data_IF_671947730252
#
_entry.id   IF_671947730252
#
_cell.length_a   1.000
_cell.length_b   1.000
_cell.length_c   1.000
_cell.angle_alpha   90.00
_cell.angle_beta   90.00
_cell.angle_gamma   90.00
#
_symmetry.space_group_name_H-M   'P 1'
#
loop_
_entity.id
_entity.type
_entity.pdbx_description
1 polymer ?
#
# COMPACT_ATOMS: atom_id res chain seq x y z
N UNK A 1 -17.12 -15.08 -11.91
CA UNK A 1 -18.01 -14.25 -12.27
C UNK A 1 -18.70 -12.83 -11.39
N UNK A 2 -17.81 -11.76 -11.44
CA UNK A 2 -18.53 -10.78 -10.54
C UNK A 2 -17.71 -9.74 -11.15
N UNK A 3 -18.15 -8.74 -12.50
CA UNK A 3 -17.39 -7.49 -12.46
C UNK A 3 -17.63 -6.85 -11.60
N UNK A 4 -16.74 -5.74 -10.48
CA UNK A 4 -17.05 -5.00 -9.91
C UNK A 4 -17.96 -3.96 -10.85
N UNK A 5 -18.77 -3.82 -9.71
CA UNK A 5 -20.19 -2.99 -10.49
C UNK A 5 -19.92 -1.15 -11.48
N UNK A 6 -19.64 -0.82 -12.15
CA UNK A 6 -19.20 -0.29 -12.81
C UNK A 6 -19.70 0.94 -12.21
N UNK A 7 -19.08 1.55 -11.09
CA UNK A 7 -19.42 2.98 -10.08
C UNK A 7 -19.85 4.27 -10.41
N UNK A 8 -19.64 4.42 -11.83
CA UNK A 8 -19.83 5.82 -12.49
C UNK A 8 -20.28 5.71 -13.85
N UNK A 9 -20.24 7.24 -14.73
CA UNK A 9 -20.64 7.41 -15.92
C UNK A 9 -19.32 7.98 -15.96
N UNK A 10 -18.50 7.42 -17.20
CA UNK A 10 -17.14 7.48 -17.35
C UNK A 10 -16.48 8.92 -18.63
N UNK A 11 -15.58 9.44 -17.92
CA UNK A 11 -14.77 10.06 -18.73
C UNK A 11 -13.54 9.81 -18.27
N UNK A 12 -12.59 9.03 -18.51
CA UNK A 12 -10.95 8.44 -18.39
C UNK A 12 -10.19 9.31 -19.30
N UNK A 13 -9.46 10.37 -18.47
CA UNK A 13 -8.42 11.02 -19.21
C UNK A 13 -7.41 10.15 -18.98
N UNK A 14 -7.19 9.56 -19.48
CA UNK A 14 -5.79 8.48 -20.03
C UNK A 14 -5.17 9.20 -20.99
N UNK A 15 -4.45 10.24 -20.48
CA UNK A 15 -2.83 9.79 -21.09
C UNK A 15 -1.95 9.22 -20.77
N UNK A 16 -1.31 8.91 -22.16
CA UNK A 16 -0.55 7.49 -22.44
C UNK A 16 0.64 7.98 -21.81
N UNK A 17 1.37 8.86 -21.08
CA UNK A 17 2.52 8.55 -19.73
C UNK A 17 1.79 9.36 -19.11
N UNK A 18 1.52 8.39 -17.78
CA UNK A 18 1.38 9.32 -16.59
C UNK A 18 2.52 9.86 -16.07
N UNK A 19 2.20 11.19 -15.74
CA UNK A 19 3.50 12.20 -14.88
C UNK A 19 4.12 11.63 -14.17
N UNK A 20 5.56 12.01 -13.95
CA UNK A 20 6.11 11.32 -12.77
C UNK A 20 6.08 12.01 -12.06
N UNK A 21 5.61 11.85 -10.91
CA UNK A 21 5.79 12.59 -9.39
C UNK A 21 7.07 11.89 -8.79
N UNK A 22 7.81 12.68 -8.04
CA UNK A 22 9.68 12.73 -7.49
C UNK A 22 9.28 12.32 -6.31
N UNK A 23 9.34 11.06 -5.69
CA UNK A 23 9.61 10.44 -3.64
C UNK A 23 10.97 10.72 -3.83
N UNK A 24 10.96 10.59 -2.74
CA UNK A 24 12.26 10.69 -1.48
C UNK A 24 13.32 9.24 -2.39
N UNK A 25 14.03 9.35 -3.48
CA UNK A 25 15.46 8.28 -4.21
C UNK A 25 14.20 6.92 -4.64
N UNK A 26 12.71 7.42 -5.50
CA UNK A 26 12.21 6.64 -6.77
C UNK A 26 11.55 7.40 -7.40
N UNK A 27 11.44 7.23 -8.75
CA UNK A 27 10.03 8.41 -9.54
C UNK A 27 9.24 6.94 -9.91
N UNK A 28 7.52 7.75 -9.58
CA UNK A 28 6.51 7.01 -9.39
C UNK A 28 4.95 7.56 -10.75
N UNK A 29 5.42 6.66 -11.93
CA UNK A 29 4.41 7.38 -12.36
C UNK A 29 2.80 7.39 -11.73
N UNK A 30 2.07 8.28 -12.29
CA UNK A 30 0.52 8.97 -11.55
C UNK A 30 -0.23 9.25 -12.31
N UNK A 31 -1.28 7.94 -12.46
CA UNK A 31 -2.22 8.27 -13.33
C UNK A 31 -3.57 8.78 -12.70
N UNK A 32 -4.80 9.33 -13.11
CA UNK A 32 -6.02 10.13 -11.98
C UNK A 32 -6.86 9.39 -13.09
N UNK A 33 -8.23 9.06 -12.49
CA UNK A 33 -9.66 8.88 -12.64
C UNK A 33 -10.55 9.26 -11.39
N UNK A 34 -11.57 9.64 -12.31
CA UNK A 34 -12.35 10.17 -11.18
C UNK A 34 -14.03 9.93 -12.19
N UNK A 35 -14.66 9.92 -11.38
CA UNK A 35 -16.03 9.92 -11.97
C UNK A 35 -17.11 10.04 -10.80
N UNK A 36 -18.46 10.79 -10.93
CA UNK A 36 -19.48 10.82 -10.12
C UNK A 36 -20.30 9.79 -9.65
N UNK A 37 -20.51 9.55 -8.40
CA UNK A 37 -21.27 8.51 -7.93
C UNK A 37 -22.62 8.29 -8.52
N UNK A 38 -22.94 6.87 -8.72
CA UNK A 38 -24.24 6.75 -8.56
C UNK A 38 -25.17 7.19 -7.49
N UNK A 39 -26.63 7.77 -7.66
CA UNK A 39 -27.39 7.64 -6.65
C UNK A 39 -27.80 6.96 -6.06
N UNK A 40 -27.93 6.87 -4.34
CA UNK A 40 -28.00 6.06 -3.39
C UNK A 40 -26.68 5.30 -3.00
N UNK A 41 -26.00 5.79 -3.54
CA UNK A 41 -24.70 4.95 -2.99
C UNK A 41 -23.78 5.76 -2.10
N UNK A 42 -22.96 5.56 -1.30
CA UNK A 42 -22.11 6.25 -0.28
C UNK A 42 -20.60 5.61 -0.17
N UNK A 43 -20.11 6.36 0.85
CA UNK A 43 -18.60 5.92 0.96
C UNK A 43 -18.18 4.37 1.36
N UNK A 44 -18.85 3.65 1.76
CA UNK A 44 -19.01 2.39 2.25
C UNK A 44 -19.05 1.90 0.77
N UNK A 45 -19.83 2.09 -0.49
CA UNK A 45 -19.60 1.36 -1.31
C UNK A 45 -18.45 1.38 -2.33
N UNK A 46 -17.79 2.71 -2.20
CA UNK A 46 -17.01 3.27 -2.79
C UNK A 46 -16.08 2.71 -2.20
N UNK A 47 -15.43 2.45 -0.63
CA UNK A 47 -14.24 1.77 -0.17
C UNK A 47 -14.29 0.53 -0.43
N UNK A 48 -15.41 -0.52 -0.73
CA UNK A 48 -15.92 -1.88 -0.62
C UNK A 48 -15.44 -2.11 -2.20
N UNK A 49 -15.51 -1.17 -3.16
CA UNK A 49 -15.21 -1.57 -4.94
C UNK A 49 -14.18 -1.14 -5.08
N UNK A 50 -13.12 -0.52 -4.34
CA UNK A 50 -12.25 0.58 -4.73
C UNK A 50 -11.24 -0.26 -3.97
N UNK A 51 -11.38 -1.11 -2.64
CA UNK A 51 -9.80 -1.57 -1.50
C UNK A 51 -9.92 -2.31 -1.67
N UNK A 52 -8.90 -3.29 -1.44
CA UNK A 52 -7.38 -2.35 -1.63
C UNK A 52 -7.48 -2.30 -3.09
N UNK A 53 -6.41 -1.30 -2.74
CA UNK A 53 -5.60 -0.53 -4.59
C UNK A 53 -4.93 -1.52 -5.19
N UNK A 54 -5.62 -1.19 -6.39
CA UNK A 54 -4.44 -2.06 -7.70
C UNK A 54 -3.26 -2.25 -7.48
N UNK A 55 -2.51 -1.49 -6.92
CA UNK A 55 -0.80 -0.65 -6.70
C UNK A 55 -0.62 -1.28 -6.05
N UNK A 56 -1.45 -2.27 -5.00
CA UNK A 56 -0.60 -3.04 -3.98
C UNK A 56 -1.09 -4.32 -3.75
N UNK A 57 -1.55 -4.85 -4.94
CA UNK A 57 -2.16 -6.18 -5.12
C UNK A 57 -1.96 -6.65 -6.56
N UNK A 58 -2.48 -6.47 -7.25
CA UNK A 58 -2.31 -6.52 -8.82
C UNK A 58 -3.09 -6.63 -9.43
N UNK A 59 -2.65 -7.61 -10.82
CA UNK A 59 -4.35 -7.43 -12.07
C UNK A 59 -3.63 -8.87 -12.36
N UNK A 60 -4.76 -9.88 -12.58
CA UNK A 60 -6.31 -9.42 -12.26
C UNK A 60 -6.39 -9.51 -10.32
N UNK A 61 -7.01 -8.09 -9.73
CA UNK A 61 -6.44 -8.39 -8.10
C UNK A 61 -6.74 -9.48 -7.45
N UNK A 62 -8.43 -10.26 -7.29
CA UNK A 62 -9.07 -11.42 -6.68
C UNK A 62 -7.23 -12.83 -7.21
N UNK A 63 -6.98 -12.81 -8.15
CA UNK A 63 -5.98 -13.74 -8.08
C UNK A 63 -4.57 -13.45 -7.70
N UNK A 64 -4.00 -12.17 -7.82
CA UNK A 64 -3.38 -11.91 -6.96
C UNK A 64 -2.84 -11.90 -5.59
N UNK A 65 -4.31 -10.93 -4.84
CA UNK A 65 -4.27 -11.31 -3.62
C UNK A 65 -4.71 -12.79 -2.52
N UNK A 66 -4.75 -13.88 -3.70
CA UNK A 66 -4.47 -14.83 -3.53
C UNK A 66 -3.09 -15.37 -3.38
N UNK A 67 -2.26 -14.61 -4.24
CA UNK A 67 -1.11 -15.50 -4.36
C UNK A 67 -0.17 -14.49 -3.06
N UNK A 68 -0.41 -13.92 -2.75
CA UNK A 68 0.06 -12.95 -1.75
C UNK A 68 -0.26 -13.68 -0.33
N UNK A 69 -1.59 -14.02 0.24
CA UNK A 69 -1.13 -14.83 1.08
C UNK A 69 -1.26 -16.21 0.99
N UNK A 70 -1.08 -16.90 0.26
CA UNK A 70 0.11 -17.85 -0.53
C UNK A 70 1.41 -17.67 -0.02
N UNK A 71 2.02 -16.62 -0.30
CA UNK A 71 3.53 -16.51 -0.63
C UNK A 71 4.04 -15.85 1.34
N UNK A 72 3.11 -14.67 1.63
CA UNK A 72 3.35 -14.14 2.76
C UNK A 72 2.86 -14.85 3.71
N UNK A 73 4.07 -14.78 4.90
CA UNK A 73 4.31 -15.74 6.06
C UNK A 73 2.99 -14.84 7.17
N UNK A 74 2.84 -13.82 7.07
CA UNK A 74 2.07 -12.78 8.33
C UNK A 74 0.88 -12.23 7.41
N UNK A 75 -0.22 -12.15 8.13
CA UNK A 75 -1.02 -10.59 7.42
C UNK A 75 -0.36 -9.76 7.35
N UNK A 76 -0.74 -8.63 6.57
CA UNK A 76 -0.16 -6.97 6.28
C UNK A 76 -0.41 -6.72 7.37
N UNK A 77 -1.35 -6.48 7.93
CA UNK A 77 -2.45 -5.43 9.04
C UNK A 77 -2.49 -4.07 8.56
N UNK A 78 -1.79 -2.98 9.06
CA UNK A 78 -2.21 -1.87 8.61
C UNK A 78 -1.54 -1.45 7.13
N UNK A 79 -0.18 -2.44 6.70
CA UNK A 79 0.08 -2.50 5.30
C UNK A 79 -0.56 -2.63 4.37
N UNK A 80 -0.90 -1.58 3.17
CA UNK A 80 -1.50 -1.49 2.33
C UNK A 80 -3.19 -1.56 2.63
N UNK A 81 -3.53 -1.32 3.58
CA UNK A 81 -4.67 -0.43 4.11
C UNK A 81 -4.86 1.23 4.01
N UNK A 82 -5.71 1.53 4.66
CA UNK A 82 -6.16 2.43 4.42
C UNK A 82 -6.24 4.11 5.30
N UNK A 83 -5.80 4.96 5.35
CA UNK A 83 -5.44 5.99 6.65
C UNK A 83 -6.04 7.27 6.15
N UNK A 84 -7.36 7.42 6.44
CA UNK A 84 -7.64 8.87 6.04
C UNK A 84 -9.01 9.38 6.83
N UNK A 85 -9.58 9.92 6.82
CA UNK A 85 -10.96 10.85 7.34
C UNK A 85 -12.27 10.51 6.54
N UNK A 86 -13.57 10.63 7.48
CA UNK A 86 -14.59 10.89 6.34
C UNK A 86 -15.68 11.90 7.16
N UNK A 87 -15.86 13.05 6.37
CA UNK A 87 -16.37 14.08 7.22
C UNK A 87 -18.12 13.58 7.13
N UNK A 88 -18.49 14.42 7.72
CA UNK A 88 -19.97 14.67 8.18
C UNK A 88 -20.77 15.08 7.12
N UNK A 89 -20.01 16.15 6.50
CA UNK A 89 -19.98 16.50 5.10
C UNK A 89 -20.19 16.18 3.67
N UNK A 90 -20.14 14.77 3.77
CA UNK A 90 -19.73 13.86 2.89
C UNK A 90 -18.31 13.59 2.13
N UNK A 91 -17.16 14.79 2.39
CA UNK A 91 -16.30 14.73 2.09
C UNK A 91 -15.35 13.45 2.51
N UNK A 92 -14.40 12.47 1.41
CA UNK A 92 -13.36 11.98 2.59
C UNK A 92 -11.86 12.17 1.72
N UNK A 93 -10.98 11.99 2.02
CA UNK A 93 -9.96 11.35 1.55
C UNK A 93 -8.98 10.40 2.11
N UNK A 94 -8.52 9.25 2.03
CA UNK A 94 -7.19 8.30 1.71
C UNK A 94 -6.07 8.27 1.19
N UNK A 95 -5.12 7.52 1.92
CA UNK A 95 -3.88 7.10 1.98
C UNK A 95 -3.82 5.77 2.08
N UNK A 96 -2.95 5.20 0.86
CA UNK A 96 -2.65 3.58 1.15
C UNK A 96 -1.51 3.84 2.04
N UNK A 97 -1.77 2.48 2.88
CA UNK A 97 -0.84 2.90 4.25
C UNK A 97 0.71 1.80 3.31
N UNK A 98 1.52 2.87 2.77
CA UNK A 98 2.47 2.21 2.49
C UNK A 98 3.53 3.14 3.39
N UNK A 99 4.88 3.02 2.96
CA UNK A 99 5.99 3.53 4.14
C UNK A 99 5.56 4.37 5.45
N UNK A 100 4.80 3.15 5.99
CA UNK A 100 4.03 3.72 7.07
C UNK A 100 5.09 2.63 8.29
N UNK A 101 5.76 3.37 9.43
CA UNK A 101 5.92 2.58 10.35
C UNK A 101 5.02 2.65 11.21
N UNK A 102 4.88 1.00 12.06
CA UNK A 102 3.58 0.39 13.08
C UNK A 102 4.72 0.17 14.01
N UNK A 103 4.06 1.51 14.91
CA UNK A 103 4.51 0.82 16.73
C UNK A 103 3.83 0.18 17.67
N UNK A 104 4.01 -1.02 17.82
CA UNK A 104 3.58 -1.88 18.83
C UNK A 104 4.02 -1.51 20.43
N UNK A 105 3.52 -0.55 21.17
CA UNK A 105 4.37 -0.47 22.21
C UNK A 105 3.85 -1.64 23.48
N UNK A 106 4.91 -2.17 24.35
CA UNK A 106 5.26 -3.39 24.96
C UNK A 106 4.46 -3.09 26.51
N UNK A 107 4.49 -1.46 26.98
CA UNK A 107 3.83 -1.00 27.85
C UNK A 107 2.82 0.42 27.35
N UNK A 108 1.20 -0.22 27.04
CA UNK A 108 0.73 0.74 26.27
C UNK A 108 0.51 2.24 27.44
N UNK A 109 0.45 2.01 28.58
CA UNK A 109 -0.20 3.15 29.84
C UNK A 109 1.09 3.90 30.02
N UNK A 110 2.54 3.50 29.43
CA UNK A 110 3.79 4.40 29.58
C UNK A 110 3.76 5.39 29.27
N UNK A 111 4.09 6.58 29.48
CA UNK A 111 4.40 8.11 29.24
C UNK A 111 5.33 7.31 27.83
N UNK A 112 4.67 8.56 27.26
CA UNK A 112 5.46 8.38 25.41
C UNK A 112 6.55 8.63 25.94
N UNK A 113 7.24 9.76 26.32
CA UNK A 113 8.58 9.87 26.60
C UNK A 113 10.29 9.05 26.70
N UNK A 114 9.60 7.55 27.26
CA UNK A 114 10.05 6.50 27.55
C UNK A 114 9.56 5.45 27.02
N UNK A 115 8.90 5.49 25.79
CA UNK A 115 8.29 4.18 25.27
C UNK A 115 9.16 2.79 24.67
N UNK A 116 9.10 2.39 25.15
CA UNK A 116 9.77 0.33 24.38
C UNK A 116 8.50 -0.04 23.29
N UNK A 117 8.84 -0.68 22.11
CA UNK A 117 7.81 -1.38 21.52
C UNK A 117 8.57 -1.54 20.13
N UNK A 118 7.90 -2.43 19.20
CA UNK A 118 8.24 -3.09 18.52
C UNK A 118 7.86 -2.26 17.22
N UNK A 119 8.75 -2.04 16.21
CA UNK A 119 8.32 -1.43 15.21
C UNK A 119 8.63 -2.68 13.84
N UNK A 120 7.66 -2.15 13.04
CA UNK A 120 7.31 -2.35 11.80
C UNK A 120 7.17 -1.70 10.69
N UNK A 121 8.11 -2.01 9.36
CA UNK A 121 8.15 -1.21 8.41
C UNK A 121 7.91 -2.06 7.31
N UNK A 122 7.16 -2.48 6.61
CA UNK A 122 6.79 -3.18 5.59
C UNK A 122 7.18 -2.70 4.11
N UNK A 123 7.57 -3.03 3.19
CA UNK A 123 8.14 -2.53 1.72
C UNK A 123 7.63 -4.09 0.73
N UNK A 124 7.85 -2.86 -0.27
CA UNK A 124 7.36 -4.22 -1.60
C UNK A 124 7.22 -3.87 -3.10
N UNK A 125 7.39 -4.57 -3.77
CA UNK A 125 7.46 -4.08 -5.23
C UNK A 125 7.02 -4.75 -5.74
N UNK A 126 6.58 -3.86 -7.49
CA UNK A 126 5.50 -4.78 -8.31
C UNK A 126 6.06 -5.87 -9.16
N UNK A 127 5.22 -7.13 -8.95
CA UNK A 127 6.25 -7.93 -10.12
C UNK A 127 5.46 -8.03 -11.12
N UNK A 128 6.44 -8.37 -12.43
CA UNK A 128 5.48 -8.24 -13.68
C UNK A 128 6.44 -9.56 -14.46
N UNK A 129 5.70 -9.91 -15.50
CA UNK A 129 6.91 -11.13 -16.35
C UNK A 129 8.17 -11.02 -16.80
N UNK A 130 8.61 -9.43 -16.57
CA UNK A 130 10.34 -9.28 -17.29
C UNK A 130 10.84 -9.06 -16.09
N UNK A 131 10.75 -9.09 -14.61
CA UNK A 131 11.06 -8.66 -13.23
C UNK A 131 12.17 -9.02 -13.06
N UNK A 132 13.12 -8.50 -12.98
CA UNK A 132 14.07 -9.40 -12.71
C UNK A 132 14.30 -9.40 -10.81
N UNK A 133 14.75 -10.41 -10.10
CA UNK A 133 14.52 -10.74 -8.63
C UNK A 133 15.57 -9.89 -7.42
N UNK A 134 16.54 -9.42 -8.73
CA UNK A 134 17.97 -9.10 -7.70
C UNK A 134 17.28 -7.16 -7.37
N UNK A 135 16.72 -6.69 -8.63
CA UNK A 135 15.92 -5.06 -9.12
C UNK A 135 15.02 -5.49 -7.95
N UNK A 136 14.29 -5.99 -7.71
CA UNK A 136 12.75 -6.32 -7.49
C UNK A 136 13.09 -5.56 -5.70
N UNK A 137 14.56 -6.79 -5.06
CA UNK A 137 14.78 -6.78 -3.94
C UNK A 137 15.36 -4.92 -3.50
N UNK A 138 16.17 -5.08 -4.25
CA UNK A 138 16.63 -3.47 -4.18
C UNK A 138 15.86 -2.43 -4.20
N UNK A 139 15.09 -2.09 -5.16
CA UNK A 139 13.67 -1.54 -4.93
C UNK A 139 12.84 -1.41 -3.94
N UNK A 140 13.02 -2.53 -3.04
CA UNK A 140 12.28 -2.85 -1.31
C UNK A 140 13.06 -2.07 -0.37
N UNK A 141 14.38 -1.95 -0.65
CA UNK A 141 15.71 -1.21 0.21
C UNK A 141 15.54 0.37 -0.13
N UNK A 142 15.98 0.45 -1.42
CA UNK A 142 15.39 1.79 -1.80
C UNK A 142 13.95 2.26 -1.19
N UNK A 143 12.78 1.65 -0.97
CA UNK A 143 12.30 2.47 -0.44
C UNK A 143 12.25 2.49 1.66
N UNK A 144 12.74 1.39 1.50
CA UNK A 144 12.68 1.46 3.30
C UNK A 144 14.21 2.69 3.50
N UNK A 145 15.24 3.12 2.63
CA UNK A 145 16.52 3.85 3.22
C UNK A 145 15.85 4.61 3.68
N UNK A 146 14.99 5.26 3.50
CA UNK A 146 14.53 6.82 3.96
C UNK A 146 14.52 6.48 5.81
N UNK A 147 13.58 5.74 6.00
CA UNK A 147 13.54 5.27 7.51
C UNK A 147 14.65 4.76 7.87
N UNK A 148 15.48 4.05 7.20
CA UNK A 148 16.55 3.16 7.83
C UNK A 148 17.61 4.12 8.24
N UNK A 149 18.06 5.48 6.95
CA UNK A 149 18.88 6.26 7.69
C UNK A 149 17.97 7.32 9.11
N UNK A 150 16.83 7.35 8.88
CA UNK A 150 16.78 8.21 10.01
C UNK A 150 17.00 7.49 11.63
N UNK A 151 16.35 6.14 11.61
CA UNK A 151 16.39 5.30 12.61
C UNK A 151 18.43 4.87 12.69
N UNK A 152 19.10 4.84 12.04
CA UNK A 152 20.72 4.55 12.38
C UNK A 152 20.98 3.11 11.94
N UNK A 153 19.67 2.64 11.35
CA UNK A 153 20.10 1.30 11.07
C UNK A 153 20.69 0.86 9.53
N UNK A 154 21.60 -0.17 9.72
CA UNK A 154 22.45 -0.80 8.89
C UNK A 154 21.96 -1.95 8.20
N UNK A 155 21.59 -2.08 6.72
CA UNK A 155 21.32 -3.20 6.47
C UNK A 155 20.47 -4.39 7.03
N UNK A 156 18.91 -4.93 6.76
CA UNK A 156 18.41 -5.92 7.02
C UNK A 156 19.06 -7.12 6.55
N UNK A 157 19.50 -8.00 7.84
CA UNK A 157 19.87 -9.42 6.96
C UNK A 157 18.19 -10.16 6.78
N UNK A 158 18.42 -10.89 5.45
CA UNK A 158 17.91 -11.17 5.11
C UNK A 158 17.30 -12.65 6.64
N UNK A 159 16.15 -12.62 6.30
CA UNK A 159 15.70 -14.02 7.49
C UNK A 159 15.69 -14.69 6.52
N UNK A 160 16.70 -15.47 7.08
CA UNK A 160 16.72 -17.32 6.99
C UNK A 160 15.82 -17.95 6.10
N UNK A 161 15.39 -18.19 4.83
CA UNK A 161 14.34 -19.20 4.59
C UNK A 161 14.23 -20.24 5.94
N UNK A 162 13.16 -19.82 6.92
CA UNK A 162 12.15 -21.48 7.28
C UNK A 162 11.99 -22.17 6.20
N UNK A 163 12.54 -23.81 6.47
CA UNK A 163 12.50 -25.11 5.94
C UNK A 163 10.99 -24.46 5.23
N UNK A 164 10.27 -25.12 3.91
CA UNK A 164 9.52 -25.87 3.78
C UNK A 164 9.08 -26.52 4.17
#
# INVERSE_FOLDING_TARGET
>A
HAAAPNLAEHAADTSILPPLNPAPGILQGVGTVSGTLRVGLGMADVLRATFPPGSVTGAPKVRAMQIIDELERASRGPYCGAIGYVSTSGDAQFSVAIRTAIIVREQPDASPSHMTGRLTYSVGAGIVADSAPDDEWLETLVKAAGLMRTLRITTPRPVKEAPL
#
